data_IF_264613831393
#
_entry.id   IF_264613831393
#
_cell.length_a   1.000
_cell.length_b   1.000
_cell.length_c   1.000
_cell.angle_alpha   90.00
_cell.angle_beta   90.00
_cell.angle_gamma   90.00
#
_symmetry.space_group_name_H-M   'P 1'
#
loop_
_entity.id
_entity.type
_entity.pdbx_description
1 polymer ?
#
# COMPACT_ATOMS: atom_id res chain seq x y z
N UNK A 1 -23.11 44.29 42.39
CA UNK A 1 -22.23 42.61 42.47
C UNK A 1 -22.83 42.13 41.41
N UNK A 2 -22.51 42.61 39.64
CA UNK A 2 -22.86 41.63 38.63
C UNK A 2 -21.72 40.92 38.41
N UNK A 3 -21.86 39.48 38.42
CA UNK A 3 -20.82 38.19 38.00
C UNK A 3 -21.43 37.92 36.71
N UNK A 4 -20.80 38.25 35.47
CA UNK A 4 -20.64 37.79 34.21
C UNK A 4 -20.16 36.52 34.26
N UNK A 5 -20.90 35.63 33.62
CA UNK A 5 -20.59 34.30 33.62
C UNK A 5 -20.14 34.05 32.10
N UNK A 6 -19.01 33.50 31.68
CA UNK A 6 -18.44 33.65 30.76
C UNK A 6 -18.10 32.50 30.10
N UNK A 7 -19.28 31.70 29.19
CA UNK A 7 -19.76 30.59 28.45
C UNK A 7 -18.58 30.59 27.51
N UNK A 8 -17.48 29.89 27.73
CA UNK A 8 -16.14 29.51 26.76
C UNK A 8 -16.70 28.08 25.96
N UNK A 9 -17.36 28.47 24.85
CA UNK A 9 -17.66 27.77 23.62
C UNK A 9 -16.68 27.26 22.73
N UNK A 10 -16.27 25.73 23.12
CA UNK A 10 -15.60 25.13 22.88
C UNK A 10 -16.31 24.66 21.70
N UNK A 11 -15.65 24.90 20.58
CA UNK A 11 -15.85 24.20 19.41
C UNK A 11 -14.85 23.20 19.05
N UNK A 12 -15.34 21.91 18.84
CA UNK A 12 -14.38 20.78 18.43
C UNK A 12 -14.86 20.48 17.27
N UNK A 13 -13.91 21.21 16.24
CA UNK A 13 -13.69 20.87 14.66
C UNK A 13 -12.89 19.15 14.76
N UNK A 14 -14.15 18.42 14.89
CA UNK A 14 -14.02 17.17 14.05
C UNK A 14 -13.66 16.89 12.60
N UNK A 15 -12.18 16.70 12.54
CA UNK A 15 -11.67 17.19 11.25
C UNK A 15 -11.69 15.27 10.86
N UNK A 16 -13.05 15.24 10.04
CA UNK A 16 -13.27 14.13 9.14
C UNK A 16 -12.13 13.67 8.28
N UNK A 17 -11.11 12.85 8.45
CA UNK A 17 -10.45 12.54 7.61
C UNK A 17 -11.18 11.87 6.40
N UNK A 18 -11.56 12.38 5.42
CA UNK A 18 -12.33 11.95 4.02
C UNK A 18 -10.97 11.01 3.34
N UNK A 19 -11.20 9.47 3.78
CA UNK A 19 -10.54 8.41 2.79
C UNK A 19 -11.12 8.38 1.66
N UNK A 20 -10.67 9.52 0.57
CA UNK A 20 -10.86 9.15 -0.74
C UNK A 20 -10.50 8.09 -1.37
N UNK A 21 -10.97 6.80 -1.44
CA UNK A 21 -11.01 5.85 -2.05
C UNK A 21 -10.62 5.96 -3.45
N UNK A 22 -9.29 6.06 -3.27
CA UNK A 22 -8.20 6.00 -4.71
C UNK A 22 -8.35 4.92 -5.54
N UNK A 23 -8.92 4.95 -6.59
CA UNK A 23 -9.27 4.06 -7.58
C UNK A 23 -8.13 3.31 -7.88
N UNK A 24 -7.92 1.77 -8.39
CA UNK A 24 -7.33 1.22 -7.76
C UNK A 24 -6.54 1.03 -9.90
N UNK A 25 -5.44 0.90 -9.37
CA UNK A 25 -4.63 1.05 -10.99
C UNK A 25 -3.36 -0.05 -11.18
N UNK A 26 -3.72 -0.85 -12.11
CA UNK A 26 -2.73 -2.00 -12.30
C UNK A 26 -1.07 -1.38 -12.99
N UNK A 27 -0.63 -1.94 -12.62
CA UNK A 27 1.40 -1.88 -13.22
C UNK A 27 1.59 -2.36 -14.53
N UNK A 28 2.09 -2.15 -15.23
CA UNK A 28 2.75 -3.25 -15.98
C UNK A 28 2.57 -4.49 -15.86
N UNK A 29 3.07 -5.01 -14.85
CA UNK A 29 2.84 -6.46 -14.39
C UNK A 29 1.48 -7.71 -13.75
N UNK A 30 0.61 -6.62 -14.06
CA UNK A 30 -0.61 -6.70 -13.39
C UNK A 30 -0.47 -6.65 -12.08
N UNK A 31 0.00 -6.32 -11.64
CA UNK A 31 0.16 -5.88 -10.16
C UNK A 31 -0.67 -4.69 -9.58
N UNK A 32 -0.79 -4.54 -8.18
CA UNK A 32 -1.20 -2.99 -7.52
C UNK A 32 -0.65 -1.95 -7.90
N UNK A 33 -0.75 -0.92 -8.38
CA UNK A 33 0.00 0.15 -8.36
C UNK A 33 -0.41 1.17 -7.48
N UNK A 34 1.09 1.63 -6.62
CA UNK A 34 0.69 2.43 -5.50
C UNK A 34 1.41 3.48 -5.73
N UNK A 35 0.77 4.98 -5.57
CA UNK A 35 1.49 6.15 -5.72
C UNK A 35 2.78 6.86 -4.61
N UNK A 36 3.63 6.72 -5.15
CA UNK A 36 4.95 7.09 -3.80
C UNK A 36 5.12 9.11 -4.16
N UNK A 37 4.40 10.19 -4.77
CA UNK A 37 5.03 11.25 -4.90
C UNK A 37 5.51 11.57 -6.05
N UNK A 38 5.49 11.21 -7.22
CA UNK A 38 5.54 11.37 -8.44
C UNK A 38 6.61 10.01 -8.92
N UNK A 39 6.55 9.28 -8.10
CA UNK A 39 7.23 7.64 -8.57
C UNK A 39 5.83 6.58 -7.90
N UNK A 40 5.74 5.77 -9.00
CA UNK A 40 5.04 4.14 -8.51
C UNK A 40 5.39 3.22 -7.89
N UNK A 41 5.30 2.32 -7.28
CA UNK A 41 5.15 1.10 -6.73
C UNK A 41 4.18 0.13 -7.47
N UNK A 42 4.85 -0.99 -8.18
CA UNK A 42 4.04 -2.18 -8.20
C UNK A 42 4.33 -3.20 -7.13
N UNK A 43 3.00 -3.49 -6.19
CA UNK A 43 3.37 -5.07 -5.41
C UNK A 43 2.95 -5.67 -6.48
N UNK A 44 3.57 -6.46 -6.43
CA UNK A 44 3.15 -7.75 -6.51
C UNK A 44 3.58 -9.11 -6.04
N UNK A 45 2.85 -9.84 -6.01
CA UNK A 45 2.71 -10.91 -5.68
C UNK A 45 2.91 -12.47 -6.55
N UNK A 46 4.52 -13.32 -5.90
CA UNK A 46 5.05 -13.80 -7.06
C UNK A 46 3.98 -15.41 -6.82
N UNK A 47 4.67 -16.20 -7.22
CA UNK A 47 4.05 -17.55 -7.32
C UNK A 47 4.58 -18.03 -5.92
N UNK A 48 5.67 -18.38 -5.30
CA UNK A 48 5.66 -18.77 -4.56
C UNK A 48 5.76 -18.10 -2.99
N UNK A 49 4.76 -17.04 -3.06
CA UNK A 49 4.23 -16.37 -2.18
C UNK A 49 4.92 -14.73 -1.72
N UNK A 50 6.15 -14.60 -2.11
CA UNK A 50 7.21 -13.64 -2.03
C UNK A 50 6.39 -12.78 -2.73
N UNK A 51 6.67 -10.90 -2.02
CA UNK A 51 6.34 -10.23 -2.32
C UNK A 51 7.04 -9.18 -3.39
N UNK A 52 7.26 -9.36 -4.87
CA UNK A 52 8.15 -8.31 -5.52
C UNK A 52 7.61 -6.95 -5.81
N UNK A 53 8.40 -5.99 -5.61
CA UNK A 53 8.21 -4.19 -5.77
C UNK A 53 9.07 -3.64 -6.47
N UNK A 54 8.27 -3.25 -7.37
CA UNK A 54 9.08 -2.74 -9.09
C UNK A 54 8.68 -1.16 -8.67
N UNK A 55 9.72 -0.32 -9.09
CA UNK A 55 9.88 1.19 -9.03
C UNK A 55 9.47 1.72 -10.19
N UNK A 56 8.70 2.81 -10.66
CA UNK A 56 8.46 3.54 -12.04
C UNK A 56 8.38 4.73 -11.22
N UNK A 57 9.40 5.91 -12.96
CA UNK A 57 8.96 7.19 -13.00
C UNK A 57 7.71 7.75 -13.18
N UNK A 58 7.19 9.22 -13.46
CA UNK A 58 6.10 9.74 -13.71
C UNK A 58 5.60 9.13 -15.17
N UNK A 59 6.37 8.87 -16.02
CA UNK A 59 6.49 8.29 -17.27
C UNK A 59 6.20 6.58 -17.65
N UNK A 60 5.72 5.96 -16.27
CA UNK A 60 6.06 4.27 -16.31
C UNK A 60 7.42 3.76 -16.50
N UNK A 61 8.59 4.43 -16.54
CA UNK A 61 9.64 3.79 -16.91
C UNK A 61 10.39 2.99 -15.84
N UNK A 62 10.57 2.08 -16.18
CA UNK A 62 11.41 1.08 -14.71
C UNK A 62 12.63 1.90 -14.64
N UNK A 63 12.36 1.99 -13.30
CA UNK A 63 13.35 2.43 -12.53
C UNK A 63 14.15 1.26 -11.61
N UNK A 64 15.71 1.46 -10.80
CA UNK A 64 16.52 0.71 -9.77
C UNK A 64 15.29 0.93 -8.65
N UNK A 65 15.13 0.48 -7.73
CA UNK A 65 14.86 0.28 -6.51
C UNK A 65 15.98 0.80 -5.40
N UNK A 66 16.24 1.76 -4.76
CA UNK A 66 17.19 2.12 -4.80
C UNK A 66 17.13 3.64 -3.41
N UNK A 67 16.25 4.16 -3.32
CA UNK A 67 15.64 5.09 -2.24
C UNK A 67 14.39 4.64 -1.64
N UNK A 68 13.44 3.83 -2.18
CA UNK A 68 12.32 3.83 -1.50
C UNK A 68 12.72 2.99 -0.39
N UNK A 69 12.43 2.71 1.15
CA UNK A 69 11.98 2.23 1.86
C UNK A 69 10.65 2.41 2.27
N UNK A 70 10.63 0.66 1.82
CA UNK A 70 9.16 -0.74 2.11
C UNK A 70 9.08 -1.49 3.15
N UNK A 71 8.17 -1.50 3.87
CA UNK A 71 7.71 -2.35 4.72
C UNK A 71 6.58 -2.78 4.66
N UNK A 72 6.25 -4.43 5.36
CA UNK A 72 4.71 -4.60 5.38
C UNK A 72 5.11 -5.45 6.28
N UNK A 73 3.17 -5.71 6.83
CA UNK A 73 2.56 -6.49 7.45
C UNK A 73 1.75 -7.35 7.10
N UNK A 74 1.86 -8.26 7.27
CA UNK A 74 0.20 -9.27 7.03
C UNK A 74 -0.48 -9.56 8.22
N UNK A 75 -1.55 -9.06 8.44
CA UNK A 75 -2.56 -8.96 9.21
C UNK A 75 -3.73 -10.44 9.50
N UNK A 76 -3.01 -11.35 9.89
CA UNK A 76 -3.89 -12.67 9.67
C UNK A 76 -4.58 -13.05 10.99
N UNK A 77 -5.75 -13.81 10.93
CA UNK A 77 -6.44 -14.31 12.09
C UNK A 77 -6.02 -14.58 13.26
N UNK A 78 -4.31 -14.88 13.09
CA UNK A 78 -3.07 -16.09 14.01
C UNK A 78 -2.70 -14.68 14.65
N UNK A 79 -2.68 -13.67 14.41
CA UNK A 79 -1.51 -12.44 14.53
C UNK A 79 -1.10 -11.83 12.77
N UNK A 80 -0.06 -10.97 13.24
CA UNK A 80 0.80 -10.07 12.48
C UNK A 80 1.60 -10.70 11.87
N UNK A 81 2.51 -10.53 10.93
CA UNK A 81 3.55 -11.19 10.32
C UNK A 81 4.08 -9.96 9.52
N UNK A 82 5.41 -9.67 10.30
CA UNK A 82 5.92 -8.42 9.45
C UNK A 82 6.92 -8.83 8.36
N UNK A 83 7.05 -8.26 7.28
CA UNK A 83 7.48 -8.65 5.83
C UNK A 83 8.94 -7.54 5.69
N UNK A 84 9.85 -8.05 5.99
CA UNK A 84 11.00 -6.69 5.26
C UNK A 84 11.00 -7.06 3.91
N UNK A 85 12.05 -6.04 3.21
CA UNK A 85 12.57 -6.09 1.75
C UNK A 85 13.73 -5.97 1.36
N UNK A 86 14.72 -6.66 0.63
CA UNK A 86 16.14 -6.40 0.27
C UNK A 86 15.57 -6.16 -1.01
N UNK A 87 16.68 -5.20 -1.64
CA UNK A 87 16.95 -5.02 -3.13
C UNK A 87 17.82 -6.23 -3.79
N UNK A 88 17.14 -6.69 -5.04
CA UNK A 88 17.68 -7.70 -5.71
C UNK A 88 16.80 -7.48 -7.04
N UNK A 89 17.78 -7.68 -7.90
CA UNK A 89 17.50 -7.28 -9.58
C UNK A 89 16.79 -6.03 -9.33
N UNK A 90 17.18 -5.18 -9.06
CA UNK A 90 16.26 -3.41 -9.03
C UNK A 90 15.31 -3.73 -8.58
N UNK A 91 14.64 -4.40 -8.06
CA UNK A 91 13.17 -4.76 -7.35
C UNK A 91 13.65 -4.55 -5.65
N UNK A 92 12.70 -4.37 -4.96
CA UNK A 92 12.26 -5.15 -3.63
C UNK A 92 11.83 -6.25 -3.57
N UNK A 93 12.46 -7.02 -3.03
CA UNK A 93 12.03 -8.68 -3.12
C UNK A 93 11.34 -8.83 -1.62
N UNK A 94 11.01 -9.71 -0.76
CA UNK A 94 10.18 -9.76 0.55
C UNK A 94 11.43 -10.90 1.28
N UNK A 95 11.59 -10.63 2.14
CA UNK A 95 13.26 -11.58 2.81
C UNK A 95 11.78 -12.86 3.09
N UNK A 96 10.63 -12.55 3.83
CA UNK A 96 9.75 -13.47 3.89
C UNK A 96 8.61 -13.95 2.85
N UNK A 97 7.94 -14.93 2.99
CA UNK A 97 7.29 -15.16 2.35
C UNK A 97 5.86 -14.75 3.26
N UNK A 98 4.62 -14.40 2.37
CA UNK A 98 3.23 -14.17 2.79
C UNK A 98 2.78 -15.76 3.20
N UNK A 99 2.00 -15.47 4.24
CA UNK A 99 1.56 -16.46 5.01
C UNK A 99 0.32 -17.09 4.30
N UNK A 100 0.02 -18.67 4.54
CA UNK A 100 -0.94 -19.29 4.00
C UNK A 100 -1.96 -18.63 3.79
N UNK A 101 -3.30 -18.89 2.88
CA UNK A 101 -4.53 -18.31 2.79
C UNK A 101 -4.42 -16.87 1.85
N UNK A 102 -5.51 -16.39 1.90
CA UNK A 102 -5.91 -15.26 1.61
C UNK A 102 -7.28 -14.73 1.95
N UNK A 103 -7.66 -13.40 2.03
CA UNK A 103 -8.63 -12.54 2.50
C UNK A 103 -8.13 -11.66 3.33
N UNK A 104 -6.90 -11.66 4.10
CA UNK A 104 -6.73 -11.12 5.14
C UNK A 104 -5.93 -9.81 4.32
N UNK A 105 -5.28 -8.86 5.69
CA UNK A 105 -4.76 -7.09 5.03
C UNK A 105 -3.72 -7.67 5.23
N UNK A 106 -2.80 -6.30 4.04
CA UNK A 106 -1.31 -6.51 3.96
C UNK A 106 -1.10 -4.94 4.13
N UNK A 107 -0.79 -4.24 5.25
CA UNK A 107 -0.45 -3.19 5.71
C UNK A 107 0.71 -2.85 4.93
N UNK A 108 0.85 -2.44 4.02
CA UNK A 108 2.50 -1.78 3.40
C UNK A 108 2.69 -0.15 3.84
N UNK A 109 3.52 0.13 4.38
CA UNK A 109 4.48 1.48 4.75
C UNK A 109 5.46 1.56 3.80
N UNK A 110 5.32 2.55 2.61
CA UNK A 110 6.16 2.82 1.72
C UNK A 110 6.84 4.47 2.16
N UNK A 111 8.26 4.97 1.77
CA UNK A 111 8.49 6.09 1.56
C UNK A 111 9.47 6.40 0.13
N UNK A 112 9.06 7.35 -0.23
CA UNK A 112 9.99 7.42 -1.71
C UNK A 112 11.50 7.84 -1.30
N UNK A 113 11.54 8.33 -0.35
CA UNK A 113 13.10 8.59 0.17
C UNK A 113 13.02 8.24 1.29
N UNK A 114 14.42 8.16 2.29
CA UNK A 114 14.68 8.42 3.96
C UNK A 114 13.90 9.52 4.54
N UNK A 115 14.07 10.35 3.94
CA UNK A 115 13.64 11.96 4.98
C UNK A 115 11.63 12.34 4.63
N UNK A 116 11.02 11.64 3.46
CA UNK A 116 9.76 11.37 2.97
C UNK A 116 8.90 10.77 3.90
N UNK A 117 7.43 11.33 4.02
CA UNK A 117 6.56 10.85 4.92
C UNK A 117 6.22 9.78 4.69
N UNK A 118 6.11 8.81 5.29
CA UNK A 118 5.56 7.76 5.07
C UNK A 118 4.18 7.72 4.73
N UNK A 119 4.25 6.61 3.23
CA UNK A 119 2.33 6.41 2.76
C UNK A 119 2.32 5.27 2.98
N UNK A 120 0.62 5.08 3.69
CA UNK A 120 0.60 3.64 4.32
C UNK A 120 -1.04 2.87 3.17
N UNK A 121 -1.05 2.08 2.94
CA UNK A 121 -1.51 1.09 1.65
C UNK A 121 -2.31 0.56 2.50
N UNK A 122 -3.45 -0.34 2.41
CA UNK A 122 -4.09 -1.45 2.78
C UNK A 122 -4.61 -2.45 1.86
N UNK A 123 -3.98 -3.36 1.80
CA UNK A 123 -4.39 -4.35 0.18
C UNK A 123 -4.93 -5.31 0.92
N UNK A 124 -6.16 -5.54 0.52
CA UNK A 124 -6.82 -7.13 0.93
C UNK A 124 -6.54 -8.29 0.03
N UNK A 125 -5.56 -8.78 0.49
CA UNK A 125 -4.72 -10.20 -0.17
C UNK A 125 -5.90 -11.25 -0.76
N UNK A 126 -6.25 -10.91 -1.93
CA UNK A 126 -7.00 -11.83 -2.72
C UNK A 126 -6.54 -12.31 -4.00
N UNK A 127 -5.98 -13.68 -4.42
CA UNK A 127 -4.96 -13.88 -5.09
C UNK A 127 -5.19 -14.58 -6.60
N UNK A 128 -6.75 -14.66 -6.66
CA UNK A 128 -7.74 -15.54 -7.66
C UNK A 128 -7.76 -14.42 -8.99
N UNK A 129 -7.54 -14.94 -9.79
CA UNK A 129 -7.38 -13.73 -11.35
C UNK A 129 -8.99 -13.31 -11.31
N UNK A 130 -9.22 -11.97 -11.52
CA UNK A 130 -10.49 -11.35 -11.79
C UNK A 130 -10.63 -11.75 -13.38
N UNK A 131 -11.88 -12.65 -13.57
CA UNK A 131 -12.08 -13.18 -14.84
C UNK A 131 -12.51 -11.93 -15.84
N UNK A 132 -13.16 -10.61 -15.42
CA UNK A 132 -13.22 -9.24 -16.14
C UNK A 132 -11.82 -9.25 -17.27
N UNK A 133 -10.75 -8.65 -16.18
CA UNK A 133 -9.83 -7.54 -16.79
C UNK A 133 -8.61 -8.51 -16.71
N UNK A 134 -8.31 -9.92 -16.08
CA UNK A 134 -6.77 -10.92 -15.81
C UNK A 134 -6.33 -10.65 -15.28
N UNK A 135 -6.58 -9.55 -14.17
CA UNK A 135 -5.55 -9.16 -13.07
C UNK A 135 -5.77 -9.98 -11.58
N UNK A 136 -4.70 -10.77 -11.17
CA UNK A 136 -5.18 -10.65 -9.66
C UNK A 136 -6.07 -9.79 -9.16
N UNK A 137 -7.09 -10.14 -7.55
CA UNK A 137 -7.87 -9.68 -7.36
C UNK A 137 -7.90 -7.98 -6.77
N UNK A 138 -6.58 -8.40 -5.92
CA UNK A 138 -5.54 -7.40 -5.30
C UNK A 138 -5.55 -6.49 -6.41
N UNK A 139 -5.07 -6.17 -7.47
CA UNK A 139 -5.17 -5.49 -8.77
C UNK A 139 -6.21 -5.07 -9.20
N UNK A 140 -7.66 -5.69 -9.14
CA UNK A 140 -8.72 -5.54 -10.11
C UNK A 140 -8.96 -3.82 -10.45
N UNK A 141 -9.11 -3.39 -11.74
CA UNK A 141 -9.71 -2.52 -12.02
C UNK A 141 -10.92 -2.12 -12.91
N UNK A 142 -11.63 -3.46 -12.20
CA UNK A 142 -12.86 -3.29 -12.97
C UNK A 142 -13.62 -2.60 -12.05
N UNK A 143 -14.88 -1.47 -12.42
CA UNK A 143 -15.71 -0.68 -11.97
C UNK A 143 -16.72 -2.08 -11.40
N UNK A 144 -16.96 -2.21 -10.00
CA UNK A 144 -18.11 -2.69 -9.45
C UNK A 144 -19.21 -2.43 -9.65
#
# INVERSE_FOLDING_TARGET
MKTLLNILLIAALATTSAFADAKVKAGPRKGLLLELGGKSAEFFVEKDRSISIAVYDAAMKAQPATTEIITATAEVPSGKTKIAFEVKDRKLISTTKLPEGEGYQIVLQAKATPDAKPKNFRIKLQLHTCEKCGNPEYACICDE
#
